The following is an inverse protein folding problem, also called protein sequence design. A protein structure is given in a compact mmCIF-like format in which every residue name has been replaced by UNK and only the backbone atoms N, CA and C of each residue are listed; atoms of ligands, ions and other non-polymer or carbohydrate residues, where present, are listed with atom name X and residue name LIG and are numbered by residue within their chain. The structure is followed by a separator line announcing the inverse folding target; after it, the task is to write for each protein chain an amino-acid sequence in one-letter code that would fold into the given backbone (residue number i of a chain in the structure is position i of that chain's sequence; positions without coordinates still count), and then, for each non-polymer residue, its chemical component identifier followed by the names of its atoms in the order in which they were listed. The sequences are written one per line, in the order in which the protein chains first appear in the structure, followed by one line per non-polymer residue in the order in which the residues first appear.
data_IF_956591600202
#
_entry.id   IF_956591600202
#
_cell.length_a   1.000
_cell.length_b   1.000
_cell.length_c   1.000
_cell.angle_alpha   90.00
_cell.angle_beta   90.00
_cell.angle_gamma   90.00
#
_symmetry.space_group_name_H-M   'P 1'
#
loop_
_entity.id
_entity.type
_entity.pdbx_description
1 polymer ?
#
# COMPACT_ATOMS: atom_id res chain seq x y z
N UNK A 1 16.38 -14.13 -19.34
CA UNK A 1 16.28 -13.50 -17.89
C UNK A 1 15.46 -12.04 -17.84
N UNK A 2 14.30 -12.44 -17.70
CA UNK A 2 13.46 -11.11 -17.94
C UNK A 2 13.71 -9.98 -16.56
N UNK A 3 13.88 -9.04 -16.47
CA UNK A 3 13.60 -8.07 -15.36
C UNK A 3 12.47 -8.03 -14.81
N UNK A 4 12.44 -7.64 -13.26
CA UNK A 4 11.66 -7.92 -12.46
C UNK A 4 10.72 -6.85 -13.05
N UNK A 5 9.66 -6.91 -14.24
CA UNK A 5 9.11 -5.16 -14.44
C UNK A 5 8.56 -4.86 -12.80
N UNK A 6 9.24 -3.62 -12.73
CA UNK A 6 8.71 -2.36 -11.83
C UNK A 6 7.53 -2.56 -12.03
N UNK A 7 7.02 -3.09 -10.90
CA UNK A 7 5.18 -2.47 -10.80
C UNK A 7 4.39 -1.45 -10.71
N UNK A 8 3.80 -1.15 -11.92
CA UNK A 8 3.21 0.55 -11.98
C UNK A 8 2.98 1.17 -10.58
N UNK A 9 3.39 2.04 -10.23
CA UNK A 9 3.25 2.87 -9.26
C UNK A 9 2.13 3.99 -9.35
N UNK A 10 1.27 3.87 -9.26
CA UNK A 10 0.12 5.30 -9.39
C UNK A 10 -0.10 5.91 -8.22
N UNK A 11 -0.72 7.05 -8.54
CA UNK A 11 -0.39 7.83 -7.24
C UNK A 11 -2.21 8.18 -7.00
N UNK A 12 -2.46 8.19 -5.72
CA UNK A 12 -3.84 8.85 -4.89
C UNK A 12 -3.64 9.66 -3.90
N UNK A 13 -5.08 10.54 -3.73
CA UNK A 13 -4.68 11.44 -3.12
C UNK A 13 -5.37 10.68 -1.54
N UNK A 14 -4.95 11.33 -0.63
CA UNK A 14 -5.35 10.71 0.90
C UNK A 14 -6.48 11.48 1.40
N UNK A 15 -6.88 11.27 2.14
CA UNK A 15 -8.03 12.67 3.24
C UNK A 15 -7.08 13.85 3.29
N UNK A 16 -5.79 13.97 3.63
CA UNK A 16 -5.30 15.14 4.16
C UNK A 16 -4.77 16.13 2.78
N UNK A 17 -5.07 15.39 1.80
CA UNK A 17 -4.49 15.87 0.59
C UNK A 17 -3.29 15.77 0.10
N UNK A 18 -2.43 14.16 0.69
CA UNK A 18 -1.01 14.04 0.45
C UNK A 18 -1.12 12.93 -0.60
N UNK A 19 -0.24 13.03 -1.57
CA UNK A 19 0.31 12.19 -2.53
C UNK A 19 0.36 10.83 -2.00
N UNK A 20 -0.09 9.48 -2.17
CA UNK A 20 0.16 8.35 -1.68
C UNK A 20 0.56 7.61 -2.86
N UNK A 21 1.26 6.77 -2.53
CA UNK A 21 1.84 5.43 -3.44
C UNK A 21 0.65 4.25 -3.18
N UNK A 22 -0.45 3.96 -4.61
CA UNK A 22 -1.26 2.75 -5.00
C UNK A 22 0.01 1.72 -5.87
N UNK A 23 0.47 0.95 -5.42
CA UNK A 23 1.07 -0.45 -5.93
C UNK A 23 -0.52 -1.28 -6.28
N UNK A 24 -0.16 -1.80 -7.52
CA UNK A 24 -1.06 -2.73 -8.30
C UNK A 24 -0.17 -3.68 -9.11
N UNK A 25 0.16 -4.88 -8.95
CA UNK A 25 0.06 -6.05 -9.41
C UNK A 25 -0.53 -7.02 -10.11
N UNK A 26 -0.82 -6.42 -11.55
CA UNK A 26 -1.84 -7.50 -12.51
C UNK A 26 -0.66 -9.02 -13.20
N UNK A 27 -1.22 -9.94 -12.86
CA UNK A 27 -0.51 -11.17 -13.47
C UNK A 27 -1.25 -11.94 -14.99
N UNK A 28 -0.52 -12.04 -15.61
CA UNK A 28 -1.01 -12.09 -16.91
C UNK A 28 -0.67 -13.69 -17.30
N UNK A 29 -1.74 -14.69 -17.89
CA UNK A 29 -1.73 -16.21 -18.16
C UNK A 29 -2.59 -16.64 -16.89
N UNK A 30 -3.34 -15.94 -15.86
CA UNK A 30 -4.03 -16.83 -15.01
C UNK A 30 -5.26 -16.82 -15.67
N UNK A 31 -6.43 -18.04 -14.50
CA UNK A 31 -7.70 -17.58 -15.14
C UNK A 31 -8.99 -16.55 -14.89
N UNK A 32 -8.36 -15.56 -14.05
CA UNK A 32 -8.61 -14.32 -12.94
C UNK A 32 -8.97 -13.18 -14.08
N UNK A 33 -10.01 -12.73 -14.66
CA UNK A 33 -9.96 -11.57 -15.11
C UNK A 33 -8.65 -10.39 -14.54
N UNK A 34 -8.27 -9.59 -15.34
CA UNK A 34 -7.78 -8.33 -14.78
C UNK A 34 -8.46 -7.27 -13.85
N UNK A 35 -9.85 -6.88 -14.50
CA UNK A 35 -10.64 -6.31 -13.64
C UNK A 35 -11.19 -6.87 -12.11
N UNK A 36 -10.90 -8.18 -12.07
CA UNK A 36 -11.39 -8.65 -10.73
C UNK A 36 -10.11 -9.02 -9.96
N UNK A 37 -8.58 -9.05 -10.67
CA UNK A 37 -7.39 -8.69 -9.63
C UNK A 37 -7.23 -7.58 -9.05
N UNK A 38 -7.79 -6.98 -9.73
CA UNK A 38 -7.75 -5.13 -9.87
C UNK A 38 -8.65 -4.53 -8.26
N UNK A 39 -10.00 -5.32 -8.45
CA UNK A 39 -10.76 -4.99 -7.47
C UNK A 39 -10.70 -5.64 -6.07
N UNK A 40 -9.90 -7.45 -6.01
CA UNK A 40 -9.64 -7.61 -5.24
C UNK A 40 -8.51 -7.15 -4.47
N UNK A 41 -7.28 -6.36 -4.94
CA UNK A 41 -6.05 -5.44 -4.46
C UNK A 41 -6.32 -4.20 -3.98
N UNK A 42 -7.58 -3.84 -4.62
CA UNK A 42 -8.51 -2.41 -4.32
C UNK A 42 -8.70 -2.77 -2.70
N UNK A 43 -10.16 -3.86 -2.76
CA UNK A 43 -10.57 -4.25 -1.30
C UNK A 43 -9.54 -4.35 -0.16
N UNK A 44 -8.26 -5.09 -0.78
CA UNK A 44 -7.62 -5.46 0.16
C UNK A 44 -6.67 -4.47 1.22
N UNK A 45 -6.52 -3.81 0.40
CA UNK A 45 -6.19 -1.80 0.73
C UNK A 45 -6.80 -1.12 1.33
N UNK A 46 -8.38 -1.42 0.86
CA UNK A 46 -9.03 -0.48 1.77
C UNK A 46 -9.33 -1.15 3.19
N UNK A 47 -9.42 -2.71 2.79
CA UNK A 47 -9.38 -3.61 4.62
C UNK A 47 -8.47 -2.89 5.63
N UNK A 48 -7.25 -3.28 4.76
CA UNK A 48 -6.27 -3.30 5.97
C UNK A 48 -5.70 -1.66 6.16
N UNK A 49 -6.71 -0.66 5.84
CA UNK A 49 -6.46 0.67 5.54
C UNK A 49 -5.06 1.21 4.87
N UNK A 50 -4.69 0.56 4.14
CA UNK A 50 -3.57 1.72 3.09
C UNK A 50 -4.46 2.31 1.93
N UNK A 51 -5.61 2.00 1.65
CA UNK A 51 -6.64 3.15 1.18
C UNK A 51 -7.18 3.79 2.23
N UNK A 52 -6.71 4.84 2.72
CA UNK A 52 -7.42 5.72 3.91
C UNK A 52 -8.78 5.57 3.35
N UNK A 53 -9.63 5.91 4.45
CA UNK A 53 -11.22 6.27 3.98
C UNK A 53 -11.17 7.82 3.66
N UNK A 54 -12.05 7.74 3.05
CA UNK A 54 -12.00 9.36 2.60
C UNK A 54 -10.89 9.81 1.25
N UNK A 55 -10.14 9.07 0.81
CA UNK A 55 -9.22 9.15 0.02
C UNK A 55 -9.79 9.33 -1.64
N UNK A 56 -9.06 10.13 -2.24
CA UNK A 56 -9.78 10.72 -4.06
C UNK A 56 -8.59 9.41 -4.80
N UNK A 57 -9.62 7.87 -5.26
CA UNK A 57 -8.92 7.64 -5.91
C UNK A 57 -8.48 8.18 -7.49
N UNK A 58 -7.67 7.38 -8.13
CA UNK A 58 -7.59 8.06 -9.58
C UNK A 58 -8.58 8.03 -10.26
N UNK A 59 -8.85 8.74 -11.23
CA UNK A 59 -9.81 8.49 -12.11
C UNK A 59 -9.58 7.06 -13.30
N UNK A 60 -10.78 6.80 -13.72
CA UNK A 60 -10.61 5.47 -14.51
C UNK A 60 -9.69 5.46 -15.49
N UNK A 61 -8.96 6.82 -16.23
CA UNK A 61 -8.53 6.87 -17.20
C UNK A 61 -6.90 7.24 -17.04
N UNK A 62 -6.31 7.59 -15.75
CA UNK A 62 -5.50 7.60 -15.76
C UNK A 62 -4.98 6.18 -14.69
N UNK A 63 -5.78 5.74 -13.92
CA UNK A 63 -5.57 4.22 -13.40
C UNK A 63 -5.37 3.72 -14.73
N UNK A 64 -5.84 3.43 -15.61
CA UNK A 64 -6.09 2.59 -17.18
C UNK A 64 -4.48 2.73 -17.76
N UNK A 65 -3.90 4.16 -17.91
CA UNK A 65 -3.17 4.41 -18.25
C UNK A 65 -1.89 4.08 -17.68
N UNK A 66 -1.93 4.22 -16.54
CA UNK A 66 -1.16 3.29 -15.58
C UNK A 66 -0.55 2.23 -15.34
N UNK A 67 -1.62 0.90 -15.74
CA UNK A 67 -1.85 -0.02 -15.16
C UNK A 67 -2.00 -1.01 -16.60
N UNK A 68 -1.42 -0.05 -17.87
CA UNK A 68 -2.18 -0.57 -19.34
C UNK A 68 -3.08 -1.28 -19.36
N UNK A 69 -4.55 -1.16 -18.73
CA UNK A 69 -5.82 -1.32 -18.95
C UNK A 69 -6.44 -1.00 -19.85
N UNK A 70 -7.20 -1.88 -20.47
CA UNK A 70 -8.34 -1.14 -21.11
C UNK A 70 -9.05 -0.22 -20.00
N UNK A 71 -9.92 1.00 -20.73
CA UNK A 71 -11.10 2.15 -19.72
C UNK A 71 -12.14 1.06 -19.07
N UNK A 72 -12.92 0.07 -19.74
CA UNK A 72 -13.62 -0.42 -19.45
C UNK A 72 -13.25 -1.46 -18.50
N UNK A 73 -12.17 -2.23 -18.57
CA UNK A 73 -11.88 -2.94 -17.44
C UNK A 73 -12.00 -2.10 -15.84
N UNK A 74 -11.03 -0.88 -16.11
CA UNK A 74 -11.21 -0.37 -14.74
C UNK A 74 -12.48 0.13 -14.62
N UNK A 75 -13.06 0.36 -15.22
CA UNK A 75 -14.62 0.99 -14.95
C UNK A 75 -15.44 -0.20 -14.11
N UNK A 76 -15.46 -1.29 -14.88
CA UNK A 76 -15.58 -2.30 -14.40
C UNK A 76 -15.35 -3.00 -12.60
N UNK A 77 -14.20 -2.28 -12.44
CA UNK A 77 -13.58 -2.68 -11.37
C UNK A 77 -14.27 -1.70 -10.43
N UNK A 78 -14.46 -0.86 -10.43
CA UNK A 78 -14.61 0.45 -9.88
C UNK A 78 -16.28 0.45 -9.51
N UNK A 79 -17.19 0.06 -10.29
CA UNK A 79 -18.31 -0.62 -10.20
C UNK A 79 -18.69 -1.04 -9.35
N UNK A 80 -17.98 -2.52 -9.41
CA UNK A 80 -17.98 -4.01 -8.47
C UNK A 80 -17.57 -3.58 -7.03
N UNK A 81 -16.58 -2.63 -6.73
CA UNK A 81 -15.99 -2.20 -5.88
C UNK A 81 -17.52 -0.83 -5.39
N UNK A 82 -18.18 -0.31 -5.67
CA UNK A 82 -19.09 0.52 -5.52
C UNK A 82 -20.78 -0.05 -4.97
N UNK A 83 -20.64 -0.96 -5.67
CA UNK A 83 -21.64 -2.15 -5.20
C UNK A 83 -21.01 -3.16 -4.07
N UNK A 84 -19.96 -3.55 -3.49
CA UNK A 84 -19.50 -4.28 -2.75
C UNK A 84 -19.54 -2.81 -1.37
N UNK A 85 -19.61 -1.35 -1.38
CA UNK A 85 -19.60 -0.24 -0.09
C UNK A 85 -18.43 -0.19 -0.34
N UNK A 86 -17.51 -0.51 -0.94
CA UNK A 86 -16.04 -0.21 -0.85
C UNK A 86 -15.65 1.26 -0.85
N UNK A 87 -16.51 2.27 -2.42
CA UNK A 87 -15.67 3.02 -2.75
C UNK A 87 -17.24 3.66 -2.95
N UNK A 88 -17.54 5.22 -3.22
CA UNK A 88 -18.45 5.98 -3.62
C UNK A 88 -17.85 6.97 -4.62
N UNK A 89 -19.05 6.99 -5.77
CA UNK A 89 -19.07 8.16 -6.66
C UNK A 89 -19.54 9.08 -6.23
N UNK A 90 -18.77 10.11 -6.27
CA UNK A 90 -19.66 11.52 -6.13
C UNK A 90 -19.46 12.69 -7.27
N UNK A 91 -19.84 12.30 -8.48
CA UNK A 91 -20.34 12.67 -9.30
C UNK A 91 -18.95 13.44 -9.91
N UNK A 92 -18.81 14.71 -10.47
CA UNK A 92 -18.07 15.31 -10.57
C UNK A 92 -16.32 15.52 -10.17
N UNK A 93 -16.85 15.20 -8.68
CA UNK A 93 -15.82 15.25 -7.88
C UNK A 93 -14.53 13.82 -8.22
N UNK A 94 -15.41 12.66 -8.25
CA UNK A 94 -14.65 11.37 -8.43
C UNK A 94 -14.97 10.74 -7.70
N UNK A 95 -14.30 9.38 -7.78
CA UNK A 95 -14.07 8.22 -6.81
C UNK A 95 -13.61 8.01 -5.66
N UNK A 96 -14.14 8.14 -4.60
CA UNK A 96 -13.77 8.30 -3.13
C UNK A 96 -14.00 6.74 -2.49
N UNK A 97 -12.90 6.42 -1.22
CA UNK A 97 -13.27 5.32 -0.18
C UNK A 97 -14.15 5.54 0.49
N UNK A 98 -14.68 5.02 1.02
CA UNK A 98 -16.34 5.29 2.25
C UNK A 98 -15.73 5.46 3.12
N UNK A 99 -16.27 6.07 3.97
CA UNK A 99 -15.83 5.83 5.50
C UNK A 99 -15.58 4.47 6.23
N UNK A 100 -16.74 3.94 6.07
CA UNK A 100 -16.68 2.58 6.89
C UNK A 100 -16.49 1.59 6.00
N UNK A 101 -15.79 1.03 5.01
CA UNK A 101 -15.67 0.20 4.36
C UNK A 101 -16.18 -1.42 4.83
N UNK A 102 -17.16 -2.17 4.04
CA UNK A 102 -17.59 -3.41 4.82
C UNK A 102 -16.41 -4.40 4.89
N UNK A 103 -16.47 -5.28 5.65
CA UNK A 103 -15.42 -6.29 6.22
C UNK A 103 -13.62 -5.16 6.18
N UNK A 104 -13.81 -3.75 6.35
CA UNK A 104 -12.77 -3.32 7.19
C UNK A 104 -13.12 -3.30 8.52
N UNK A 105 -11.54 -3.12 9.02
CA UNK A 105 -11.79 -2.59 10.61
C UNK A 105 -11.95 -0.96 10.89
N UNK A 106 -13.60 -0.93 11.51
CA UNK A 106 -13.71 0.41 11.86
C UNK A 106 -12.52 1.52 11.90
N UNK A 107 -12.12 2.52 11.33
CA UNK A 107 -11.10 3.41 11.53
C UNK A 107 -10.63 3.75 12.90
N UNK A 108 -11.97 3.79 13.69
CA UNK A 108 -11.53 4.16 15.10
C UNK A 108 -11.07 2.94 15.20
N UNK A 109 -11.83 1.53 15.77
CA UNK A 109 -11.42 0.71 16.00
C UNK A 109 -10.08 0.20 15.66
N UNK A 110 -9.10 0.42 14.82
CA UNK A 110 -7.97 0.14 14.09
C UNK A 110 -7.28 1.53 15.08
N UNK A 111 -7.23 2.47 15.56
CA UNK A 111 -6.82 3.50 16.18
C UNK A 111 -7.25 3.37 17.19
N UNK A 112 -8.20 2.85 18.14
CA UNK A 112 -8.25 2.57 19.58
C UNK A 112 -7.16 0.83 19.90
N UNK A 113 -6.92 0.22 19.15
CA UNK A 113 -5.93 -0.51 19.19
C UNK A 113 -4.49 -0.21 18.91
N UNK A 114 -4.15 0.70 18.25
CA UNK A 114 -2.96 0.95 17.71
C UNK A 114 -3.09 1.85 19.09
N UNK A 115 -3.77 2.64 19.27
CA UNK A 115 -3.71 3.51 21.01
C UNK A 115 -3.13 2.47 22.23
N UNK A 116 -4.17 1.35 22.06
CA UNK A 116 -4.25 0.24 22.76
C UNK A 116 -2.46 -0.44 22.92
N UNK A 117 -1.91 -0.43 22.22
CA UNK A 117 -0.45 -1.07 21.31
C UNK A 117 0.35 -0.04 21.61
N UNK A 118 0.37 0.93 21.68
CA UNK A 118 1.47 2.15 21.73
C UNK A 118 1.43 2.22 23.58
N UNK A 119 -0.23 2.66 23.96
CA UNK A 119 0.32 2.23 25.96
C UNK A 119 1.09 1.02 26.54
N UNK A 120 0.91 0.19 25.84
CA UNK A 120 2.15 -1.07 26.45
C UNK A 120 3.43 -0.97 26.06
N UNK A 121 3.90 -0.47 24.87
CA UNK A 121 5.16 -0.27 24.54
C UNK A 121 5.69 1.01 25.11
N UNK A 122 4.96 2.05 25.45
CA UNK A 122 5.48 2.80 26.41
C UNK A 122 5.58 2.31 27.78
N UNK A 123 4.94 1.87 28.53
CA UNK A 123 4.89 1.26 29.59
C UNK A 123 6.06 -0.14 29.86
N UNK A 124 6.34 -0.85 28.84
CA UNK A 124 7.38 -1.39 28.58
C UNK A 124 8.78 -0.50 28.63
N UNK A 125 8.85 0.59 28.06
CA UNK A 125 9.95 1.86 27.92
C UNK A 125 10.30 1.85 29.11
N UNK A 126 9.37 2.57 30.06
CA UNK A 126 9.37 3.02 31.43
C UNK A 126 9.78 1.73 32.48
N UNK A 127 9.59 0.26 32.55
CA UNK A 127 10.17 -0.65 33.08
C UNK A 127 11.59 -0.82 32.97
N UNK A 128 11.68 -0.17 31.79
CA UNK A 128 13.92 -1.00 31.12
C UNK A 128 14.51 0.87 31.39
N UNK A 129 13.33 1.98 31.71
CA UNK A 129 14.06 2.79 31.86
C UNK A 129 15.00 3.62 30.81
N UNK A 130 14.50 3.18 29.78
CA UNK A 130 14.81 3.69 28.42
C UNK A 130 13.58 4.89 28.06
N UNK A 131 14.34 6.10 27.33
CA UNK A 131 13.77 7.23 26.85
C UNK A 131 13.15 6.73 25.64
N UNK A 132 12.23 7.96 25.32
CA UNK A 132 11.32 7.70 24.36
C UNK A 132 11.92 7.85 23.04
N UNK A 133 13.00 8.55 22.92
CA UNK A 133 14.01 8.85 21.40
C UNK A 133 14.62 7.59 20.94
N UNK A 134 15.25 6.80 22.29
CA UNK A 134 16.21 5.35 21.89
C UNK A 134 14.96 4.26 21.40
N UNK A 135 14.08 4.42 22.46
CA UNK A 135 12.86 3.33 21.93
C UNK A 135 12.12 3.68 20.23
N UNK A 136 12.23 4.82 20.01
CA UNK A 136 11.62 5.03 18.51
C UNK A 136 12.96 4.81 17.91
N UNK A 137 13.97 5.26 17.61
CA UNK A 137 15.30 4.31 17.18
C UNK A 137 15.30 2.46 17.15
N UNK A 138 15.16 2.32 18.27
CA UNK A 138 14.76 0.71 18.55
C UNK A 138 13.26 -0.03 17.77
N UNK A 139 12.05 0.75 17.70
CA UNK A 139 11.51 0.35 17.08
C UNK A 139 11.67 0.77 15.50
N UNK A 140 12.00 1.41 15.36
CA UNK A 140 12.34 1.85 13.22
C UNK A 140 13.19 0.67 12.56
N UNK A 141 14.41 0.42 14.26
CA UNK A 141 15.33 -1.02 13.39
C UNK A 141 14.26 -2.33 13.64
N UNK A 142 13.94 -2.01 14.67
CA UNK A 142 12.81 -3.45 14.59
C UNK A 142 11.83 -3.72 13.15
N UNK A 143 11.32 -2.36 12.57
CA UNK A 143 10.30 -2.48 11.97
C UNK A 143 11.45 -2.94 10.28
N UNK A 144 12.12 -2.45 10.54
CA UNK A 144 13.63 -2.94 9.11
C UNK A 144 13.32 -4.28 9.63
N UNK A 145 13.91 -5.19 10.42
CA UNK A 145 14.15 -6.74 10.36
C UNK A 145 12.89 -7.55 10.45
N UNK A 146 11.36 -6.92 10.64
CA UNK A 146 10.08 -7.52 10.49
C UNK A 146 9.24 -7.31 9.13
N UNK A 147 10.12 -6.32 8.21
CA UNK A 147 9.32 -5.94 7.06
C UNK A 147 10.20 -7.09 6.30
N UNK A 148 9.24 -8.27 6.05
CA UNK A 148 9.44 -9.11 4.60
C UNK A 148 9.40 -8.68 3.15
N UNK A 149 9.78 -7.93 3.23
CA UNK A 149 10.12 -7.55 1.82
C UNK A 149 11.09 -7.68 1.45
N UNK A 150 11.56 -8.87 0.52
CA UNK A 150 13.20 -8.83 0.04
C UNK A 150 13.36 -7.24 -1.43
N UNK A 151 14.10 -6.53 -0.26
CA UNK A 151 14.68 -4.86 -0.75
C UNK A 151 15.82 -5.84 -1.73
N UNK A 152 16.02 -5.66 -2.75
CA UNK A 152 17.36 -6.03 -3.69
C UNK A 152 18.43 -5.33 -3.37
N UNK A 153 19.38 -6.10 -2.84
CA UNK A 153 20.92 -5.73 -2.62
C UNK A 153 21.19 -5.11 -3.55
N UNK A 154 21.77 -4.11 -3.64
CA UNK A 154 22.55 -3.31 -4.70
C UNK A 154 23.48 -3.67 -4.43
N UNK A 155 24.06 -4.09 -5.36
CA UNK A 155 25.76 -4.23 -5.44
C UNK A 155 26.45 -3.45 -6.40
N UNK A 156 26.86 -2.04 -5.94
CA UNK A 156 27.36 -1.03 -6.56
C UNK A 156 29.16 -1.96 -6.94
N UNK A 157 29.36 -2.04 -8.49
CA UNK A 157 30.94 -2.65 -8.97
C UNK A 157 31.97 -1.50 -7.99
N UNK A 158 32.79 -2.19 -7.27
CA UNK A 158 33.75 -1.54 -7.13
C UNK A 158 34.83 -2.19 -7.64
N UNK A 159 35.23 -1.90 -8.72
CA UNK A 159 36.08 -2.26 -9.82
C UNK A 159 37.57 -1.81 -9.06
N UNK A 160 38.61 -2.70 -9.29
CA UNK A 160 40.08 -2.53 -8.71
C UNK A 160 40.89 -3.11 -7.80
N UNK A 161 41.23 -4.45 -8.27
CA UNK A 161 42.95 -3.92 -8.50
C UNK A 161 43.77 -5.52 -9.13
N UNK A 162 43.38 -5.90 -10.34
CA UNK A 162 44.37 -6.87 -10.58
C UNK A 162 46.10 -6.81 -10.06
N UNK A 163 46.29 -8.22 -9.86
CA UNK A 163 48.02 -8.10 -9.77
C UNK A 163 48.09 -9.92 -9.79
N UNK A 164 48.86 -10.38 -10.90
CA UNK A 164 48.81 -11.75 -11.36
C UNK A 164 50.18 -12.42 -10.88
N UNK A 165 50.02 -13.42 -10.64
CA UNK A 165 51.00 -14.99 -10.93
C UNK A 165 52.45 -14.77 -10.00
N UNK A 166 52.70 -15.59 -9.23
CA UNK A 166 53.68 -16.99 -9.44
C UNK A 166 52.75 -17.91 -9.43
#
# INVERSE_FOLDING_TARGET
MAEPESAPIVTYRDQRGFERRLIIRLETGTNIPAFEQLRAQLSVMAAVGRLEPQSKLPTVRELAAALDLAPGTVARAYRELENDGIVEGRGRRGTFVVDEPPHSEPLQERRERVATAADRFIFELRMLGVGLDDALEAAKAADRRHDTKPHGAKTHDAKTKATPAQ
#
